data_IF_162049782392
#
_entry.id   IF_162049782392
#
_cell.length_a   1.000
_cell.length_b   1.000
_cell.length_c   1.000
_cell.angle_alpha   90.00
_cell.angle_beta   90.00
_cell.angle_gamma   90.00
#
_symmetry.space_group_name_H-M   'P 1'
#
loop_
_entity.id
_entity.type
_entity.pdbx_description
1 polymer ?
#
# COMPACT_ATOMS: atom_id res chain seq x y z
N UNK A 1 -1.61 -23.48 13.45
CA UNK A 1 -2.63 -21.88 13.14
C UNK A 1 -1.94 -20.94 12.44
N UNK A 2 -2.92 -20.42 11.68
CA UNK A 2 -2.02 -19.02 10.41
C UNK A 2 -2.46 -18.09 11.88
N UNK A 3 -1.96 -16.46 11.48
CA UNK A 3 -2.37 -15.73 12.77
C UNK A 3 -3.68 -15.27 12.03
N UNK A 4 -4.63 -15.91 11.13
CA UNK A 4 -5.83 -15.67 10.46
C UNK A 4 -7.04 -16.10 11.29
N UNK A 5 -6.38 -17.33 11.32
CA UNK A 5 -7.31 -18.46 12.31
C UNK A 5 -7.36 -17.63 13.88
N UNK A 6 -6.06 -17.61 14.10
CA UNK A 6 -5.96 -16.86 15.77
C UNK A 6 -7.07 -15.46 15.49
N UNK A 7 -7.12 -14.57 15.03
CA UNK A 7 -7.51 -13.87 15.04
C UNK A 7 -9.09 -13.62 14.66
N UNK A 8 -9.87 -14.77 14.23
CA UNK A 8 -11.35 -15.02 14.11
C UNK A 8 -11.51 -15.60 15.38
N UNK A 9 -11.09 -16.69 16.32
CA UNK A 9 -11.26 -17.17 17.85
C UNK A 9 -10.98 -15.67 18.46
N UNK A 10 -10.27 -14.56 18.37
CA UNK A 10 -10.27 -13.59 19.06
C UNK A 10 -11.32 -13.08 19.31
N UNK A 11 -12.14 -12.62 17.55
CA UNK A 11 -13.06 -11.38 17.59
C UNK A 11 -14.20 -11.98 18.08
N UNK A 12 -14.71 -13.39 17.69
CA UNK A 12 -15.96 -14.22 18.05
C UNK A 12 -16.24 -14.10 20.11
N UNK A 13 -14.92 -13.87 20.35
CA UNK A 13 -14.95 -13.94 21.92
C UNK A 13 -15.28 -11.90 22.57
N UNK A 14 -15.04 -11.10 21.62
CA UNK A 14 -15.19 -10.35 21.56
C UNK A 14 -16.72 -9.46 21.81
N UNK A 15 -17.32 -8.56 22.73
CA UNK A 15 -18.54 -8.19 22.69
C UNK A 15 -18.83 -7.34 21.55
N UNK A 16 -19.65 -7.16 20.69
CA UNK A 16 -20.40 -6.53 19.86
C UNK A 16 -20.18 -5.06 19.96
N UNK A 17 -20.24 -4.31 21.21
CA UNK A 17 -19.73 -3.13 21.30
C UNK A 17 -18.43 -2.76 20.67
N UNK A 18 -17.61 -3.89 20.95
CA UNK A 18 -15.81 -3.35 20.63
C UNK A 18 -15.22 -3.74 18.88
N UNK A 19 -16.45 -4.31 18.33
CA UNK A 19 -16.64 -5.03 17.13
C UNK A 19 -16.34 -3.93 16.17
N UNK A 20 -17.28 -2.87 15.92
CA UNK A 20 -16.69 -1.42 15.15
C UNK A 20 -15.45 -0.68 15.24
N UNK A 21 -15.21 -0.84 16.82
CA UNK A 21 -13.97 -0.55 16.72
C UNK A 21 -12.65 -1.25 15.85
N UNK A 22 -12.61 -2.64 16.03
CA UNK A 22 -11.97 -3.65 15.26
C UNK A 22 -12.12 -3.80 13.83
N UNK A 23 -13.59 -3.13 13.53
CA UNK A 23 -13.70 -3.33 11.61
C UNK A 23 -13.03 -2.20 11.39
N UNK A 24 -13.10 -0.70 12.25
CA UNK A 24 -12.46 0.21 11.64
C UNK A 24 -11.07 0.45 11.80
N UNK A 25 -10.33 -0.21 12.81
CA UNK A 25 -9.14 -0.85 12.54
C UNK A 25 -8.72 -1.88 11.31
N UNK A 26 -9.46 -2.56 11.18
CA UNK A 26 -8.52 -3.30 10.29
C UNK A 26 -9.44 -2.41 8.23
N UNK A 27 -10.13 -1.75 8.57
CA UNK A 27 -10.47 -0.68 7.32
C UNK A 27 -9.38 0.31 6.79
N UNK A 28 -8.92 0.99 8.41
CA UNK A 28 -7.62 1.86 8.60
C UNK A 28 -6.27 1.01 7.73
N UNK A 29 -6.05 -0.35 8.82
CA UNK A 29 -5.21 -0.70 7.94
C UNK A 29 -5.09 -1.06 6.45
N UNK A 30 -6.47 -1.41 5.88
CA UNK A 30 -6.03 -1.64 4.53
C UNK A 30 -6.16 -0.45 3.19
N UNK A 31 -7.16 0.57 4.18
CA UNK A 31 -6.63 1.92 3.67
C UNK A 31 -5.01 2.15 3.05
N UNK A 32 -4.40 2.29 4.66
CA UNK A 32 -3.15 2.46 5.39
C UNK A 32 -1.96 1.73 4.17
N UNK A 33 -2.12 0.34 3.50
CA UNK A 33 -1.51 -0.18 2.30
C UNK A 33 -1.80 0.63 0.90
N UNK A 34 -3.11 0.34 0.77
CA UNK A 34 -3.27 1.43 -0.77
C UNK A 34 -2.67 2.68 -0.75
N UNK A 35 -2.77 3.32 0.02
CA UNK A 35 -1.86 4.86 0.96
C UNK A 35 -0.49 4.80 0.17
N UNK A 36 -0.01 3.81 1.23
CA UNK A 36 1.79 3.50 0.89
C UNK A 36 2.23 3.47 -0.08
N UNK A 37 1.63 2.16 -1.23
CA UNK A 37 1.71 1.87 -2.35
C UNK A 37 1.46 3.25 -3.25
N UNK A 38 0.25 3.69 -2.88
CA UNK A 38 0.15 5.27 -4.06
C UNK A 38 1.45 5.88 -3.75
N UNK A 39 1.89 6.04 -2.56
CA UNK A 39 2.95 7.18 -2.38
C UNK A 39 4.01 6.48 -2.57
N UNK A 40 4.50 5.23 -2.51
CA UNK A 40 5.55 4.75 -2.88
C UNK A 40 5.63 4.71 -4.82
N UNK A 41 4.51 4.61 -5.58
CA UNK A 41 4.05 4.53 -6.63
C UNK A 41 4.29 6.09 -7.12
N UNK A 42 4.35 7.21 -6.69
CA UNK A 42 4.29 8.95 -6.58
C UNK A 42 5.80 9.43 -6.57
N UNK A 43 6.43 8.86 -5.42
CA UNK A 43 7.65 9.06 -5.16
C UNK A 43 8.43 8.63 -5.97
N UNK A 44 8.57 7.28 -6.47
CA UNK A 44 8.95 6.40 -7.88
C UNK A 44 8.89 7.01 -9.37
N UNK A 45 7.69 8.07 -9.28
CA UNK A 45 7.76 8.77 -10.73
C UNK A 45 8.89 10.09 -10.23
N UNK A 46 8.71 10.83 -9.10
CA UNK A 46 9.79 11.80 -9.24
C UNK A 46 11.08 11.55 -9.49
N UNK A 47 11.40 10.65 -9.31
CA UNK A 47 12.96 9.83 -9.04
C UNK A 47 13.29 9.21 -10.79
N UNK A 48 12.21 8.72 -11.18
CA UNK A 48 12.38 8.28 -12.60
C UNK A 48 12.55 9.38 -13.66
N UNK A 49 11.44 10.46 -13.36
CA UNK A 49 11.27 12.21 -14.20
C UNK A 49 12.55 12.31 -14.46
N UNK A 50 13.65 12.41 -13.20
CA UNK A 50 15.07 13.27 -13.16
C UNK A 50 15.75 12.08 -14.16
N UNK A 51 15.74 10.54 -14.10
CA UNK A 51 16.90 10.08 -15.06
C UNK A 51 16.17 9.94 -16.65
N UNK A 52 15.00 10.28 -16.96
CA UNK A 52 14.74 10.16 -18.13
C UNK A 52 14.50 10.91 -19.09
N UNK A 53 14.88 12.37 -18.85
CA UNK A 53 14.66 13.38 -19.13
C UNK A 53 16.38 13.93 -19.29
N UNK A 54 17.17 13.17 -19.51
CA UNK A 54 18.82 13.45 -19.58
C UNK A 54 18.94 13.67 -21.12
N UNK A 55 19.19 14.58 -21.90
CA UNK A 55 19.93 14.40 -23.95
C UNK A 55 20.79 13.33 -24.02
N UNK A 56 21.12 12.41 -23.30
CA UNK A 56 21.93 11.11 -23.98
C UNK A 56 20.90 10.20 -23.94
N UNK A 57 19.80 10.15 -23.17
CA UNK A 57 18.62 8.76 -23.25
C UNK A 57 17.80 9.56 -24.67
N UNK A 58 17.44 11.04 -24.62
CA UNK A 58 16.67 11.04 -25.54
C UNK A 58 17.36 10.77 -27.25
N UNK A 59 18.70 10.34 -27.49
CA UNK A 59 19.06 9.85 -28.57
C UNK A 59 19.42 8.61 -28.72
N UNK A 60 19.24 7.83 -27.95
CA UNK A 60 19.07 6.17 -27.43
C UNK A 60 17.53 5.67 -28.35
N UNK A 61 16.69 6.74 -27.45
CA UNK A 61 15.08 6.24 -27.86
C UNK A 61 14.44 6.80 -29.07
N UNK A 62 15.46 7.76 -30.04
CA UNK A 62 15.24 7.97 -31.13
C UNK A 62 16.21 6.88 -32.52
N UNK A 63 16.46 5.94 -31.87
CA UNK A 63 17.52 4.98 -32.73
C UNK A 63 16.44 3.47 -32.60
N UNK A 64 15.41 3.62 -31.70
CA UNK A 64 15.02 2.39 -31.87
C UNK A 64 13.20 2.43 -32.38
#
# INVERSE_FOLDING_TARGET
MTKKELLISEIEQIPESLLDDVFDFINYLKTKIVKEEIDTAIMSESLLSKDWLRPEEEKAWQNL
#
